data_IF_360867858750
#
_entry.id   IF_360867858750
#
_cell.length_a   1.000
_cell.length_b   1.000
_cell.length_c   1.000
_cell.angle_alpha   90.00
_cell.angle_beta   90.00
_cell.angle_gamma   90.00
#
_symmetry.space_group_name_H-M   'P 1'
#
loop_
_entity.id
_entity.type
_entity.pdbx_description
1 polymer ?
#
# COMPACT_ATOMS: atom_id res chain seq x y z
N UNK A 1 5.80 -34.64 -16.62
CA UNK A 1 5.71 -33.04 -17.03
C UNK A 1 6.26 -33.02 -18.23
N UNK A 2 5.45 -31.92 -19.17
CA UNK A 2 5.75 -32.10 -20.57
C UNK A 2 6.76 -30.67 -20.81
N UNK A 3 8.26 -31.09 -20.60
CA UNK A 3 9.27 -30.56 -20.98
C UNK A 3 9.14 -28.76 -20.14
N UNK A 4 8.30 -28.62 -19.78
CA UNK A 4 8.05 -27.06 -19.01
C UNK A 4 8.62 -26.89 -17.71
N UNK A 5 9.45 -25.74 -17.86
CA UNK A 5 10.32 -25.63 -16.71
C UNK A 5 9.27 -25.08 -15.58
N UNK A 6 9.46 -25.91 -14.20
CA UNK A 6 8.10 -25.55 -13.45
C UNK A 6 8.85 -24.00 -12.78
N UNK A 7 7.79 -23.29 -11.69
CA UNK A 7 8.63 -22.01 -11.49
C UNK A 7 9.24 -22.53 -10.17
N UNK A 8 10.46 -21.46 -9.91
CA UNK A 8 11.39 -21.72 -8.54
C UNK A 8 10.18 -21.94 -7.24
N UNK A 9 11.21 -22.90 -6.44
CA UNK A 9 10.51 -22.76 -5.07
C UNK A 9 11.32 -22.17 -3.84
N UNK A 10 10.49 -21.71 -3.22
CA UNK A 10 11.66 -20.44 -2.12
C UNK A 10 11.57 -21.06 -0.67
N UNK A 11 12.76 -21.25 -0.23
CA UNK A 11 13.12 -21.46 1.36
C UNK A 11 13.44 -20.06 1.85
N UNK A 12 13.36 -20.13 2.89
CA UNK A 12 13.99 -19.19 4.08
C UNK A 12 14.36 -20.39 4.88
N UNK A 13 15.58 -19.69 5.17
CA UNK A 13 16.85 -20.76 6.11
C UNK A 13 17.16 -19.94 7.34
N UNK A 14 16.65 -20.63 8.63
CA UNK A 14 17.20 -19.92 10.14
C UNK A 14 18.02 -21.15 10.22
N UNK A 15 19.17 -20.21 10.53
CA UNK A 15 20.81 -21.38 11.02
C UNK A 15 20.75 -20.90 12.49
N UNK A 16 20.79 -21.83 13.00
CA UNK A 16 20.99 -21.90 14.61
C UNK A 16 22.93 -22.32 14.93
N UNK A 17 23.65 -21.37 15.27
CA UNK A 17 25.19 -21.73 15.14
C UNK A 17 25.59 -22.02 16.81
N UNK A 18 24.47 -21.80 18.15
CA UNK A 18 24.51 -22.69 18.95
C UNK A 18 23.92 -24.08 18.94
N UNK A 19 22.88 -25.03 18.21
CA UNK A 19 22.35 -25.93 18.47
C UNK A 19 23.07 -26.50 17.15
N UNK A 20 23.95 -25.71 15.94
CA UNK A 20 24.12 -26.59 14.51
C UNK A 20 23.29 -27.04 14.01
N UNK A 21 21.79 -26.63 14.29
CA UNK A 21 20.98 -26.54 13.23
C UNK A 21 20.40 -25.67 12.65
N UNK A 22 19.67 -25.94 11.24
CA UNK A 22 19.36 -25.58 10.10
C UNK A 22 17.74 -25.72 9.82
N UNK A 23 17.02 -24.70 10.14
CA UNK A 23 15.56 -24.96 9.89
C UNK A 23 14.84 -24.31 8.72
N UNK A 24 14.55 -25.28 7.42
CA UNK A 24 14.55 -24.64 6.10
C UNK A 24 12.48 -24.30 6.78
N UNK A 25 12.33 -23.19 6.01
CA UNK A 25 10.47 -22.87 6.02
C UNK A 25 10.51 -23.27 4.50
N UNK A 26 9.33 -23.55 4.02
CA UNK A 26 8.76 -23.07 2.44
C UNK A 26 8.24 -22.17 2.75
N UNK A 27 8.45 -20.68 1.78
CA UNK A 27 7.75 -19.57 1.98
C UNK A 27 6.93 -19.35 0.43
N UNK A 28 7.34 -20.29 -1.02
CA UNK A 28 6.93 -20.32 -1.97
C UNK A 28 6.77 -21.56 -2.69
N UNK A 29 5.87 -21.78 -3.09
CA UNK A 29 5.73 -23.23 -3.42
C UNK A 29 5.18 -24.32 -3.11
N UNK A 30 4.08 -24.14 -1.60
CA UNK A 30 3.49 -24.90 -0.84
C UNK A 30 3.14 -26.03 -1.19
N UNK A 31 1.72 -25.34 -2.22
CA UNK A 31 0.73 -26.30 -3.09
C UNK A 31 1.36 -27.34 -4.27
N UNK A 32 3.02 -26.87 -4.49
CA UNK A 32 3.47 -27.55 -5.89
C UNK A 32 4.14 -28.35 -4.97
N UNK A 33 5.00 -28.09 -4.07
CA UNK A 33 5.42 -29.49 -3.23
C UNK A 33 4.80 -30.38 -2.54
N UNK A 34 3.97 -29.84 -2.18
CA UNK A 34 2.68 -30.79 -1.48
C UNK A 34 2.12 -31.75 -2.61
N UNK A 35 1.69 -31.07 -3.64
CA UNK A 35 1.43 -32.01 -5.25
C UNK A 35 2.41 -33.07 -5.65
N UNK A 36 3.75 -32.65 -5.18
CA UNK A 36 4.79 -33.13 -6.25
C UNK A 36 4.55 -34.70 -4.89
N UNK A 37 4.75 -34.33 -3.42
CA UNK A 37 5.13 -35.62 -2.48
C UNK A 37 3.72 -36.00 -2.40
N UNK A 38 2.63 -35.58 -2.79
CA UNK A 38 1.32 -36.56 -2.86
C UNK A 38 1.40 -37.55 -4.46
N UNK A 39 2.04 -37.17 -5.03
CA UNK A 39 2.54 -37.69 -6.16
C UNK A 39 3.35 -39.11 -5.62
N UNK A 40 4.21 -38.54 -5.50
CA UNK A 40 5.22 -39.68 -5.24
C UNK A 40 5.09 -40.31 -3.76
N UNK A 41 3.94 -40.25 -3.66
CA UNK A 41 3.84 -41.08 -2.29
C UNK A 41 2.41 -42.05 -2.70
N UNK A 42 2.27 -41.73 -4.01
CA UNK A 42 0.81 -42.60 -4.36
C UNK A 42 -0.40 -41.90 -3.94
N UNK A 43 -0.72 -40.82 -3.19
CA UNK A 43 -1.58 -40.10 -2.44
C UNK A 43 -2.09 -39.22 -3.98
N UNK A 44 -1.80 -38.82 -4.58
CA UNK A 44 -2.05 -38.36 -5.94
C UNK A 44 -2.47 -38.88 -6.68
N UNK A 45 -3.37 -38.89 -7.48
CA UNK A 45 -4.13 -39.18 -9.09
C UNK A 45 -4.06 -38.20 -9.88
N UNK A 46 -3.49 -38.02 -11.28
CA UNK A 46 -3.15 -37.47 -11.85
C UNK A 46 -4.74 -37.00 -13.00
N UNK A 47 -4.65 -35.71 -13.75
CA UNK A 47 -6.06 -35.81 -14.12
C UNK A 47 -5.74 -35.19 -15.32
N UNK A 48 -7.26 -34.97 -15.75
CA UNK A 48 -7.37 -34.90 -17.03
C UNK A 48 -6.18 -33.54 -17.93
N UNK A 49 -5.75 -32.79 -16.88
CA UNK A 49 -4.57 -32.18 -17.10
C UNK A 49 -3.06 -32.56 -17.55
N UNK A 50 -3.17 -33.72 -17.60
CA UNK A 50 -2.37 -34.83 -18.29
C UNK A 50 -2.35 -35.63 -18.77
N UNK A 51 -3.21 -35.64 -20.19
CA UNK A 51 -3.42 -36.60 -21.25
C UNK A 51 -3.17 -37.99 -21.07
N UNK A 52 -1.85 -37.89 -20.93
CA UNK A 52 -0.68 -39.39 -21.41
C UNK A 52 -1.09 -40.03 -20.20
N UNK A 53 -1.27 -39.47 -18.64
CA UNK A 53 -1.14 -40.03 -17.03
C UNK A 53 -2.32 -39.78 -17.23
N UNK A 54 -3.57 -39.71 -17.51
CA UNK A 54 -4.66 -39.55 -17.01
C UNK A 54 -4.99 -41.09 -15.76
N UNK A 55 -5.38 -40.33 -14.27
CA UNK A 55 -5.98 -41.91 -13.66
C UNK A 55 -4.77 -42.84 -12.89
N UNK A 56 -3.56 -42.00 -13.66
CA UNK A 56 -2.20 -42.85 -12.93
C UNK A 56 -1.28 -42.18 -11.54
N UNK A 57 -1.30 -43.11 -10.67
CA UNK A 57 -0.30 -42.77 -9.33
C UNK A 57 0.79 -42.79 -9.84
N UNK A 58 2.20 -42.25 -9.04
CA UNK A 58 3.24 -42.84 -9.55
C UNK A 58 3.71 -44.19 -9.58
N UNK A 59 3.00 -44.98 -8.70
CA UNK A 59 3.32 -46.62 -8.85
C UNK A 59 3.09 -47.27 -10.20
N UNK A 60 2.09 -46.49 -10.99
CA UNK A 60 1.09 -47.27 -12.48
C UNK A 60 2.10 -46.48 -13.45
N UNK A 61 3.14 -45.61 -13.37
CA UNK A 61 3.56 -45.27 -14.51
C UNK A 61 5.18 -46.36 -14.68
N UNK A 62 5.60 -46.28 -16.22
CA UNK A 62 6.59 -46.91 -16.63
C UNK A 62 8.02 -46.63 -16.26
N UNK A 63 9.10 -47.41 -15.55
CA UNK A 63 10.11 -47.14 -15.18
C UNK A 63 10.74 -46.23 -15.74
N UNK A 64 10.67 -45.73 -17.24
CA UNK A 64 11.36 -44.14 -17.80
C UNK A 64 10.37 -43.52 -17.27
N UNK A 65 9.45 -43.11 -17.02
CA UNK A 65 8.73 -41.97 -16.74
C UNK A 65 8.89 -41.85 -15.23
N UNK A 66 8.94 -43.28 -14.16
CA UNK A 66 9.19 -42.85 -12.78
C UNK A 66 10.63 -42.19 -12.71
N UNK A 67 11.87 -42.68 -13.68
CA UNK A 67 13.41 -42.08 -13.90
C UNK A 67 13.11 -40.95 -14.16
N UNK A 68 12.95 -40.48 -14.75
CA UNK A 68 12.46 -39.21 -15.02
C UNK A 68 12.08 -38.13 -14.15
N UNK A 69 10.82 -38.63 -13.77
CA UNK A 69 10.24 -37.81 -12.57
C UNK A 69 11.07 -37.60 -11.43
N UNK A 70 12.03 -38.72 -10.81
CA UNK A 70 12.91 -38.73 -9.85
C UNK A 70 13.95 -37.72 -10.08
N UNK A 71 14.39 -37.95 -11.66
CA UNK A 71 15.72 -36.82 -11.65
C UNK A 71 15.53 -35.41 -11.83
N UNK A 72 14.08 -35.57 -12.13
CA UNK A 72 13.68 -33.42 -12.54
C UNK A 72 14.07 -33.32 -10.87
N UNK A 73 14.89 -31.20 -11.59
CA UNK A 73 15.66 -30.75 -10.55
C UNK A 73 14.70 -30.00 -10.20
N UNK A 74 14.25 -29.29 -9.44
CA UNK A 74 13.82 -28.44 -9.05
C UNK A 74 14.74 -27.34 -8.62
N UNK A 75 14.05 -26.03 -8.88
CA UNK A 75 14.79 -24.85 -9.38
C UNK A 75 14.88 -24.21 -8.07
N UNK A 76 15.29 -23.95 -6.59
CA UNK A 76 14.82 -23.33 -5.30
C UNK A 76 16.14 -22.20 -5.30
N UNK A 77 15.69 -21.14 -4.64
CA UNK A 77 15.89 -20.47 -3.99
C UNK A 77 16.01 -20.12 -2.84
N UNK A 78 17.20 -19.81 -1.71
CA UNK A 78 17.10 -20.13 -0.26
C UNK A 78 18.05 -18.83 0.24
N UNK A 79 16.73 -17.60 0.94
CA UNK A 79 16.95 -16.81 1.34
C UNK A 79 17.54 -17.34 3.20
N UNK A 80 18.95 -16.95 3.38
CA UNK A 80 19.44 -17.02 4.56
C UNK A 80 19.43 -16.18 5.25
N UNK A 81 19.17 -15.79 7.08
CA UNK A 81 19.36 -15.17 7.94
C UNK A 81 18.50 -14.27 7.41
N UNK A 82 17.63 -14.04 6.47
CA UNK A 82 16.77 -12.81 6.32
C UNK A 82 15.63 -12.29 7.08
N UNK A 83 15.69 -11.24 7.64
CA UNK A 83 14.21 -10.62 8.51
C UNK A 83 12.82 -11.18 7.77
N UNK A 84 11.69 -10.62 8.30
CA UNK A 84 10.69 -11.04 8.11
C UNK A 84 9.65 -10.07 6.56
N UNK A 85 10.60 -9.09 6.60
CA UNK A 85 10.08 -8.65 6.37
C UNK A 85 11.02 -8.07 4.99
N UNK A 86 12.45 -7.88 4.45
CA UNK A 86 12.93 -8.33 3.91
C UNK A 86 12.77 -9.76 2.72
N UNK A 87 12.43 -11.06 3.34
CA UNK A 87 11.71 -11.88 3.13
C UNK A 87 10.24 -11.27 1.98
N UNK A 88 9.68 -11.06 2.70
CA UNK A 88 8.07 -10.19 2.28
C UNK A 88 8.20 -9.43 0.99
N UNK A 89 9.75 -8.75 0.85
CA UNK A 89 10.05 -8.01 0.19
C UNK A 89 10.57 -8.23 -1.40
N UNK A 90 11.21 -9.68 -0.94
CA UNK A 90 11.49 -10.66 -2.35
C UNK A 90 10.49 -11.38 -3.13
N UNK A 91 9.96 -11.77 -1.75
CA UNK A 91 8.75 -12.53 -2.69
C UNK A 91 7.95 -11.70 -3.54
N UNK A 92 7.72 -10.20 -2.75
CA UNK A 92 6.51 -9.16 -3.51
C UNK A 92 7.31 -9.07 -4.85
N UNK A 93 8.71 -8.58 -4.78
CA UNK A 93 9.53 -8.25 -6.45
C UNK A 93 9.61 -9.98 -7.40
N UNK A 94 9.83 -11.08 -6.56
CA UNK A 94 9.46 -12.53 -7.29
C UNK A 94 8.02 -12.55 -8.30
N UNK A 95 7.51 -12.52 -7.42
CA UNK A 95 6.20 -12.47 -7.96
C UNK A 95 5.58 -11.32 -8.94
N UNK A 96 6.64 -10.15 -8.51
CA UNK A 96 6.16 -8.99 -9.51
C UNK A 96 6.68 -9.51 -11.18
N UNK A 97 7.74 -10.58 -11.04
CA UNK A 97 8.07 -10.96 -12.43
C UNK A 97 6.99 -11.44 -13.27
N UNK A 98 6.13 -12.31 -12.73
CA UNK A 98 4.52 -12.58 -13.50
C UNK A 98 3.62 -11.41 -13.71
N UNK A 99 3.44 -10.36 -13.10
CA UNK A 99 2.93 -9.16 -13.12
C UNK A 99 3.26 -7.81 -13.26
N UNK A 100 1.97 -7.38 -13.94
CA UNK A 100 2.37 -6.23 -14.96
C UNK A 100 3.21 -4.96 -13.89
N UNK A 101 4.06 -4.34 -14.53
CA UNK A 101 4.83 -3.41 -13.96
C UNK A 101 4.06 -2.54 -13.42
N UNK A 102 3.50 -1.95 -12.33
CA UNK A 102 2.99 -0.66 -11.64
C UNK A 102 2.70 0.59 -12.59
N UNK A 103 1.62 1.31 -12.81
CA UNK A 103 2.26 3.04 -12.89
C UNK A 103 3.70 3.66 -12.11
N UNK A 104 3.51 3.49 -10.83
CA UNK A 104 4.38 3.75 -10.24
C UNK A 104 5.95 3.48 -9.82
N UNK A 105 5.82 2.22 -9.82
CA UNK A 105 6.82 1.68 -10.90
C UNK A 105 7.91 1.84 -12.08
N UNK A 106 6.59 2.41 -13.24
CA UNK A 106 7.10 2.55 -14.80
C UNK A 106 7.66 4.23 -14.00
N UNK A 107 6.88 4.80 -13.72
CA UNK A 107 7.10 6.33 -13.52
C UNK A 107 8.92 6.20 -12.68
N UNK A 108 8.87 5.28 -11.33
CA UNK A 108 10.35 5.54 -11.05
C UNK A 108 11.42 5.10 -12.18
N UNK A 109 11.24 4.22 -13.20
CA UNK A 109 11.75 3.70 -14.20
C UNK A 109 11.84 4.62 -15.58
N UNK A 110 10.63 5.31 -14.95
CA UNK A 110 11.11 6.92 -16.84
C UNK A 110 11.61 7.80 -16.40
N UNK A 111 11.08 8.65 -15.02
CA UNK A 111 11.51 9.79 -14.72
C UNK A 111 13.37 9.96 -13.84
N UNK A 112 13.86 11.10 -14.26
CA UNK A 112 15.01 11.34 -13.29
C UNK A 112 15.21 12.63 -13.25
N UNK A 113 14.38 13.82 -13.43
CA UNK A 113 14.26 14.80 -13.22
C UNK A 113 13.70 15.07 -11.69
N UNK A 114 14.41 16.47 -11.26
CA UNK A 114 14.33 16.99 -9.71
C UNK A 114 12.57 16.16 -9.23
N UNK A 115 11.69 16.36 -9.90
CA UNK A 115 10.24 15.76 -9.39
C UNK A 115 10.00 14.59 -9.02
N UNK A 116 10.95 13.69 -9.50
CA UNK A 116 11.05 12.07 -8.96
C UNK A 116 11.85 12.34 -7.65
N UNK A 117 12.90 12.87 -7.60
CA UNK A 117 13.63 12.35 -6.61
C UNK A 117 12.91 13.05 -5.23
N UNK A 118 12.23 14.74 -6.12
CA UNK A 118 11.49 15.05 -4.37
C UNK A 118 10.32 14.61 -3.75
N UNK A 119 9.89 13.45 -4.72
CA UNK A 119 8.45 12.69 -4.09
C UNK A 119 9.41 11.25 -3.55
N UNK A 120 10.01 10.59 -4.19
CA UNK A 120 10.60 9.67 -3.33
C UNK A 120 11.46 9.70 -2.55
N UNK A 121 12.32 10.39 -2.54
CA UNK A 121 13.15 10.93 -1.46
C UNK A 121 12.34 10.85 -0.26
N UNK A 122 11.37 11.87 0.06
CA UNK A 122 10.39 12.25 0.95
C UNK A 122 9.81 10.78 1.32
N UNK A 123 9.39 10.33 0.30
CA UNK A 123 9.01 8.96 1.07
C UNK A 123 9.77 7.64 1.83
N UNK A 124 11.11 7.62 1.45
CA UNK A 124 12.10 6.87 1.58
C UNK A 124 12.71 7.72 3.66
N UNK A 125 12.10 8.79 3.36
CA UNK A 125 12.90 10.06 4.70
C UNK A 125 11.62 9.84 5.40
N UNK A 126 10.30 9.83 5.49
CA UNK A 126 9.89 9.23 5.89
C UNK A 126 8.88 7.87 5.95
N UNK A 127 9.97 7.09 6.10
CA UNK A 127 10.03 5.30 6.27
C UNK A 127 8.68 5.12 7.40
N UNK A 128 8.74 5.82 8.82
CA UNK A 128 7.92 5.49 10.01
C UNK A 128 6.84 4.94 9.18
N UNK A 129 6.29 6.39 8.43
CA UNK A 129 4.81 6.01 7.95
C UNK A 129 4.33 4.85 7.49
N UNK A 130 5.42 3.78 7.02
CA UNK A 130 4.99 2.60 6.14
C UNK A 130 5.61 1.51 6.96
N UNK A 131 6.90 1.75 8.49
CA UNK A 131 7.22 0.83 9.08
C UNK A 131 6.94 0.32 9.91
N UNK A 132 6.30 1.55 10.65
CA UNK A 132 6.08 1.51 12.08
C UNK A 132 3.75 2.07 11.74
N UNK A 133 3.57 3.15 11.69
CA UNK A 133 2.38 2.90 11.32
C UNK A 133 1.31 2.40 10.47
N UNK A 134 2.22 1.56 9.36
CA UNK A 134 1.74 0.71 8.18
C UNK A 134 0.14 1.43 6.71
N UNK A 135 0.30 2.44 7.36
CA UNK A 135 -0.37 3.95 6.58
C UNK A 135 0.02 2.95 5.01
N UNK A 136 0.58 2.63 4.53
CA UNK A 136 0.60 1.88 3.44
C UNK A 136 1.33 0.31 3.73
N UNK A 137 0.62 -0.53 3.04
CA UNK A 137 1.27 -2.19 3.85
C UNK A 137 2.46 -2.85 3.57
N UNK A 138 3.44 -3.16 3.85
CA UNK A 138 4.72 -3.65 3.29
C UNK A 138 4.52 -4.02 1.61
N UNK A 139 3.85 -5.27 1.59
CA UNK A 139 3.36 -5.42 0.63
C UNK A 139 3.02 -4.65 -0.56
N UNK A 140 2.45 -3.76 -0.51
CA UNK A 140 1.97 -1.92 -1.28
C UNK A 140 3.13 -1.54 -1.50
N UNK A 141 3.92 -1.32 0.24
CA UNK A 141 5.41 -0.14 -0.25
C UNK A 141 6.20 -0.79 -1.36
N UNK A 142 6.42 -2.32 -1.71
CA UNK A 142 7.37 -2.67 -2.41
C UNK A 142 6.56 -2.89 -3.30
N UNK A 143 5.56 -2.00 -4.02
CA UNK A 143 5.08 -1.83 -5.48
C UNK A 143 4.84 -0.26 -5.71
N UNK A 144 5.69 0.37 -4.46
CA UNK A 144 5.96 1.83 -4.45
C UNK A 144 4.12 2.91 -4.70
N UNK A 145 3.18 2.04 -3.76
CA UNK A 145 2.09 2.59 -3.28
C UNK A 145 2.67 3.61 -2.32
N UNK A 146 3.15 3.54 -1.72
CA UNK A 146 4.03 4.51 -0.30
C UNK A 146 4.01 5.80 -1.22
N UNK A 147 4.81 5.40 -2.16
CA UNK A 147 5.86 7.06 -3.41
C UNK A 147 4.32 7.33 -4.03
N UNK A 148 3.70 6.19 -4.51
CA UNK A 148 1.59 7.12 -4.85
C UNK A 148 1.53 8.18 -4.29
N UNK A 149 1.25 7.34 -2.51
CA UNK A 149 0.76 8.29 -1.71
C UNK A 149 1.30 9.68 -1.52
N UNK A 150 2.98 9.48 -1.33
CA UNK A 150 3.58 10.58 -1.18
C UNK A 150 3.27 11.48 -2.41
N UNK A 151 3.16 11.26 -3.51
CA UNK A 151 2.98 12.36 -4.95
C UNK A 151 1.71 13.22 -4.50
N UNK A 152 0.65 12.53 -4.28
CA UNK A 152 -0.24 13.05 -3.99
C UNK A 152 -0.44 13.87 -2.75
N UNK A 153 0.41 13.95 -1.70
CA UNK A 153 0.49 14.86 -0.77
C UNK A 153 1.39 16.21 -1.19
N UNK A 154 2.16 16.02 -2.26
CA UNK A 154 2.76 16.90 -3.42
C UNK A 154 1.72 17.92 -4.39
N UNK A 155 1.21 16.68 -4.45
CA UNK A 155 -0.18 17.16 -5.17
C UNK A 155 -1.17 17.91 -4.70
N UNK A 156 -1.26 17.86 -3.88
CA UNK A 156 -2.38 18.22 -3.02
C UNK A 156 -2.28 19.73 -2.44
N UNK A 157 -0.60 19.99 -2.26
CA UNK A 157 -0.06 21.44 -1.78
C UNK A 157 0.41 22.05 -2.94
N UNK A 158 0.48 21.27 -4.11
CA UNK A 158 1.05 22.32 -5.18
C UNK A 158 -0.24 22.83 -6.68
N UNK A 159 -1.12 21.81 -6.55
CA UNK A 159 -2.62 21.84 -7.14
C UNK A 159 -3.88 22.06 -6.72
N UNK A 160 -3.86 21.96 -5.48
CA UNK A 160 -5.08 21.53 -4.61
C UNK A 160 -5.33 20.18 -4.31
N UNK A 161 -6.28 20.27 -3.42
CA UNK A 161 -6.91 18.27 -3.24
C UNK A 161 -8.25 17.86 -4.36
N UNK A 162 -7.95 17.29 -5.11
CA UNK A 162 -8.66 16.77 -5.89
C UNK A 162 -8.50 15.03 -6.55
N UNK A 163 -9.25 14.70 -7.53
CA UNK A 163 -9.09 13.75 -8.52
C UNK A 163 -7.49 12.69 -8.14
N UNK A 164 -7.24 11.43 -7.75
CA UNK A 164 -6.09 11.16 -7.54
C UNK A 164 -6.14 9.73 -8.55
N UNK A 165 -5.01 8.97 -7.79
CA UNK A 165 -4.78 7.74 -8.94
C UNK A 165 -3.96 8.00 -9.76
N UNK A 166 -3.07 6.67 -10.06
CA UNK A 166 -2.06 6.97 -10.91
C UNK A 166 -1.99 7.13 -12.14
N UNK A 167 -2.75 7.52 -12.92
CA UNK A 167 -2.82 8.30 -13.88
C UNK A 167 -3.14 9.83 -14.00
N UNK A 168 -3.15 10.51 -12.69
CA UNK A 168 -3.33 11.64 -12.47
C UNK A 168 -1.71 12.14 -12.11
N UNK A 169 -1.23 11.23 -11.03
CA UNK A 169 0.29 11.43 -10.62
C UNK A 169 1.11 11.27 -11.88
N UNK A 170 0.76 10.56 -13.02
CA UNK A 170 1.61 10.15 -13.96
C UNK A 170 1.47 11.54 -14.83
N UNK A 171 0.32 12.27 -14.76
CA UNK A 171 0.23 13.37 -15.54
C UNK A 171 1.05 14.59 -14.87
N UNK A 172 0.88 14.64 -13.51
CA UNK A 172 1.99 15.67 -12.69
C UNK A 172 3.08 15.10 -12.79
N UNK A 173 3.75 14.58 -12.93
CA UNK A 173 5.43 14.05 -13.25
C UNK A 173 5.79 14.30 -14.62
N UNK A 174 4.65 14.50 -15.64
CA UNK A 174 5.21 14.63 -17.00
C UNK A 174 4.63 16.56 -16.64
N UNK A 175 4.27 17.08 -16.19
CA UNK A 175 3.83 18.63 -15.99
C UNK A 175 4.98 19.51 -15.30
N UNK A 176 5.38 18.48 -14.63
CA UNK A 176 6.25 18.89 -13.60
C UNK A 176 7.87 18.52 -13.89
N UNK A 177 8.18 18.21 -14.96
CA UNK A 177 9.31 17.43 -15.38
C UNK A 177 10.33 18.68 -15.69
N UNK A 178 10.09 19.68 -15.97
CA UNK A 178 10.92 21.01 -16.49
C UNK A 178 11.02 21.71 -15.05
N UNK A 179 10.35 21.85 -13.72
CA UNK A 179 10.53 22.25 -12.52
C UNK A 179 12.07 22.41 -11.92
N UNK A 180 12.98 22.72 -11.57
CA UNK A 180 14.24 22.58 -10.65
C UNK A 180 13.72 21.86 -9.43
N UNK A 181 14.97 21.61 -8.81
CA UNK A 181 14.46 21.07 -7.38
C UNK A 181 14.03 22.25 -6.54
N UNK A 182 14.56 23.68 -6.86
CA UNK A 182 13.99 24.64 -6.09
C UNK A 182 12.66 24.75 -5.84
N UNK A 183 11.96 24.47 -6.68
CA UNK A 183 10.69 24.25 -6.76
C UNK A 183 9.69 23.79 -5.87
N UNK A 184 10.67 21.80 -5.80
CA UNK A 184 9.91 21.45 -4.88
C UNK A 184 10.25 21.21 -3.55
N UNK A 185 11.10 21.97 -2.97
CA UNK A 185 11.44 21.90 -1.36
C UNK A 185 11.07 23.23 -0.67
N UNK A 186 9.97 24.27 -0.94
CA UNK A 186 8.78 24.47 -0.43
C UNK A 186 7.50 24.12 0.10
N UNK A 187 7.33 23.02 -1.07
CA UNK A 187 6.76 21.85 -1.27
C UNK A 187 6.64 21.01 -0.11
N UNK A 188 8.12 20.21 -0.02
CA UNK A 188 8.37 19.25 0.45
C UNK A 188 8.32 19.56 1.97
N UNK A 189 8.72 20.93 2.26
CA UNK A 189 8.86 21.24 3.82
C UNK A 189 7.55 21.40 4.39
N UNK A 190 6.86 21.74 3.52
CA UNK A 190 4.87 21.81 3.85
C UNK A 190 4.53 20.82 4.08
N UNK A 191 4.66 19.60 3.31
CA UNK A 191 4.60 17.59 3.45
C UNK A 191 5.10 17.94 4.91
N UNK A 192 6.61 17.92 5.18
CA UNK A 192 7.12 17.54 6.30
C UNK A 192 6.58 17.97 7.39
N UNK A 193 6.35 19.72 7.56
CA UNK A 193 5.62 20.15 8.67
C UNK A 193 4.19 19.46 9.19
N UNK A 194 3.40 19.29 7.94
CA UNK A 194 2.01 18.65 8.74
C UNK A 194 1.81 17.40 8.71
N UNK A 195 3.22 16.85 8.15
CA UNK A 195 3.45 14.85 8.75
C UNK A 195 3.72 15.24 9.88
N UNK A 196 4.35 15.41 10.55
CA UNK A 196 5.16 16.04 11.97
C UNK A 196 3.91 16.57 12.73
N UNK A 197 3.06 17.43 12.31
CA UNK A 197 2.30 17.81 13.47
C UNK A 197 0.87 16.84 13.54
N UNK A 198 0.43 15.86 12.53
CA UNK A 198 -0.27 14.74 12.49
C UNK A 198 0.24 13.78 13.87
N UNK A 199 1.50 13.00 13.25
CA UNK A 199 1.97 12.40 13.86
C UNK A 199 2.04 12.61 15.34
N UNK A 200 2.80 13.91 15.90
CA UNK A 200 2.82 14.43 17.06
C UNK A 200 1.37 14.68 17.85
N UNK A 201 -0.16 14.65 17.31
CA UNK A 201 -1.27 15.15 18.06
C UNK A 201 -2.38 13.90 17.80
N UNK A 202 -1.87 12.69 16.61
CA UNK A 202 -2.83 11.58 16.46
C UNK A 202 -1.76 10.36 16.68
N UNK A 203 -0.81 10.03 16.85
CA UNK A 203 -0.25 8.66 16.54
C UNK A 203 -0.92 7.98 17.76
N UNK A 204 -0.57 8.73 19.69
CA UNK A 204 -0.82 8.22 20.32
C UNK A 204 -2.37 7.09 20.69
N UNK A 205 -3.02 7.88 19.91
CA UNK A 205 -4.91 7.60 20.22
C UNK A 205 -5.17 7.20 18.95
N UNK A 206 -4.61 7.36 17.81
CA UNK A 206 -5.11 6.59 16.30
C UNK A 206 -4.24 5.97 15.44
N UNK A 207 -3.17 5.75 15.74
CA UNK A 207 -2.27 4.63 15.00
C UNK A 207 -2.93 3.57 14.76
N UNK A 208 -3.76 2.45 15.49
CA UNK A 208 -4.36 1.68 15.00
C UNK A 208 -5.63 2.16 14.47
N UNK A 209 -6.27 3.71 13.84
CA UNK A 209 -7.81 3.62 13.59
C UNK A 209 -7.17 3.49 12.08
N UNK A 210 -8.49 3.50 11.57
CA UNK A 210 -8.92 3.17 9.95
C UNK A 210 -8.29 4.72 9.16
N UNK A 211 -7.96 5.45 10.43
CA UNK A 211 -7.55 6.91 9.72
C UNK A 211 -6.26 6.76 9.39
N UNK A 212 -5.41 6.17 10.23
CA UNK A 212 -3.94 5.68 9.47
C UNK A 212 -3.97 4.73 8.89
N UNK A 213 -4.81 4.55 7.33
CA UNK A 213 -5.09 4.00 6.29
C UNK A 213 -4.45 5.23 4.93
N UNK A 214 -4.55 4.85 4.17
CA UNK A 214 -3.48 5.67 2.65
C UNK A 214 -4.65 6.27 2.41
N UNK A 215 -6.13 5.66 2.43
CA UNK A 215 -7.34 6.57 1.60
C UNK A 215 -7.31 7.82 2.79
N UNK A 216 -7.38 7.44 3.80
CA UNK A 216 -8.26 8.59 4.80
C UNK A 216 -7.04 9.37 5.44
N UNK A 217 -6.10 8.88 5.58
CA UNK A 217 -4.67 9.99 6.14
C UNK A 217 -4.46 10.72 5.03
N UNK A 218 -4.20 10.42 3.72
CA UNK A 218 -4.65 11.39 2.33
C UNK A 218 -5.54 12.70 2.81
N UNK A 219 -6.90 12.31 3.07
CA UNK A 219 -7.96 13.23 3.21
C UNK A 219 -7.82 14.14 4.74
N UNK A 220 -7.15 13.59 5.82
CA UNK A 220 -6.36 14.08 6.90
C UNK A 220 -5.51 14.80 6.81
N UNK A 221 -4.75 14.60 6.21
CA UNK A 221 -3.56 15.38 5.72
C UNK A 221 -3.71 16.76 4.66
N UNK A 222 -4.76 16.49 3.77
CA UNK A 222 -5.54 17.68 3.32
C UNK A 222 -6.32 18.50 4.33
N UNK A 223 -6.99 17.83 4.86
CA UNK A 223 -7.91 18.89 5.92
C UNK A 223 -6.90 19.80 6.49
N UNK A 224 -5.62 19.41 7.28
CA UNK A 224 -4.60 19.59 8.11
C UNK A 224 -3.97 20.57 7.49
N UNK A 225 -3.48 20.25 6.19
CA UNK A 225 -2.80 21.44 5.25
C UNK A 225 -3.89 22.79 4.94
N UNK A 226 -4.55 22.08 4.28
CA UNK A 226 -5.80 23.16 4.53
C UNK A 226 -5.74 24.12 5.31
N UNK A 227 -6.18 23.80 6.73
CA UNK A 227 -5.91 24.35 7.76
C UNK A 227 -4.94 25.25 8.03
N UNK A 228 -3.99 24.66 8.11
CA UNK A 228 -2.70 25.48 8.71
C UNK A 228 -2.00 26.01 7.54
N UNK A 229 -1.80 25.59 6.12
CA UNK A 229 -1.40 26.28 5.07
C UNK A 229 -2.04 27.22 3.74
N UNK A 230 -3.43 26.50 3.57
CA UNK A 230 -3.92 26.26 2.65
C UNK A 230 -3.13 26.00 1.43
N UNK A 231 -3.89 25.26 0.49
CA UNK A 231 -3.51 25.34 -0.97
C UNK A 231 -4.79 25.75 -2.26
N UNK A 232 -3.88 25.71 -3.65
CA UNK A 232 -5.23 26.62 -4.67
C UNK A 232 -6.22 25.91 -4.23
N UNK A 233 -7.14 26.97 -4.79
CA UNK A 233 -8.45 26.72 -4.29
C UNK A 233 -9.49 25.85 -5.33
N UNK A 234 -10.09 25.00 -5.38
CA UNK A 234 -11.14 24.38 -6.65
C UNK A 234 -12.22 24.04 -6.29
N UNK A 235 -13.25 22.85 -7.06
CA UNK A 235 -14.18 22.74 -6.49
C UNK A 235 -14.49 21.86 -5.53
N UNK A 236 -13.38 21.02 -4.86
CA UNK A 236 -13.02 21.10 -3.48
C UNK A 236 -13.07 21.38 -2.82
N UNK A 237 -12.66 23.09 -2.14
CA UNK A 237 -12.42 24.09 -1.53
C UNK A 237 -13.33 24.71 -1.10
N UNK A 238 -14.71 25.05 -2.49
CA UNK A 238 -15.38 25.89 -2.43
C UNK A 238 -16.27 26.35 -1.26
N UNK A 239 -16.69 25.32 -0.37
CA UNK A 239 -18.20 25.16 0.57
C UNK A 239 -17.04 25.30 1.85
N UNK A 240 -15.79 25.89 2.12
CA UNK A 240 -14.68 25.61 3.05
C UNK A 240 -13.93 26.84 3.29
N UNK A 241 -14.20 27.83 2.36
CA UNK A 241 -12.72 28.71 2.03
C UNK A 241 -12.62 29.50 2.89
N UNK A 242 -13.44 29.80 3.97
CA UNK A 242 -13.26 30.40 5.00
C UNK A 242 -12.82 30.24 6.00
N UNK A 243 -12.48 28.95 6.20
CA UNK A 243 -11.53 28.11 7.09
C UNK A 243 -10.19 28.10 6.42
N UNK A 244 -9.62 28.12 5.47
CA UNK A 244 -8.59 28.07 4.71
C UNK A 244 -6.95 29.28 5.96
N UNK A 245 -6.33 28.29 6.03
CA UNK A 245 -5.30 29.21 6.60
C UNK A 245 -5.65 29.67 8.18
N UNK A 246 -7.10 28.84 8.97
CA UNK A 246 -7.60 29.58 10.16
C UNK A 246 -6.75 29.05 11.46
N UNK A 247 -6.02 27.40 11.31
CA UNK A 247 -5.05 26.83 12.20
C UNK A 247 -6.38 25.79 12.14
N UNK A 248 -5.90 24.49 13.30
CA UNK A 248 -6.38 23.48 13.43
C UNK A 248 -6.74 23.57 15.10
N UNK A 249 -7.90 23.01 15.65
CA UNK A 249 -8.10 22.89 16.88
C UNK A 249 -8.86 21.65 16.97
N UNK A 250 -6.89 21.61 17.55
CA UNK A 250 -6.79 19.86 18.15
C UNK A 250 -7.51 19.18 18.81
N UNK A 251 -8.27 19.76 20.12
CA UNK A 251 -9.13 19.17 20.94
C UNK A 251 -10.37 18.95 20.08
N UNK A 252 -10.81 19.82 19.78
CA UNK A 252 -12.10 18.93 18.53
C UNK A 252 -12.09 18.31 17.45
N UNK A 253 -10.26 18.12 17.06
CA UNK A 253 -10.01 17.62 16.40
C UNK A 253 -10.72 15.86 16.96
N UNK A 254 -9.60 15.54 17.98
CA UNK A 254 -9.47 14.38 18.65
C UNK A 254 -10.54 14.15 19.29
N UNK A 255 -11.73 15.09 19.08
CA UNK A 255 -12.76 14.40 20.17
C UNK A 255 -13.75 13.84 18.81
N UNK A 256 -14.04 14.30 17.67
CA UNK A 256 -14.52 13.69 16.24
C UNK A 256 -13.93 12.96 15.84
N UNK A 257 -12.43 12.45 15.77
CA UNK A 257 -11.88 11.33 15.05
C UNK A 257 -11.86 10.45 16.09
N UNK A 258 -12.11 9.99 17.52
CA UNK A 258 -12.66 9.29 18.14
C UNK A 258 -13.93 8.46 17.93
N UNK A 259 -14.86 9.81 17.71
CA UNK A 259 -16.38 9.61 17.23
C UNK A 259 -16.12 9.03 15.79
N UNK A 260 -15.89 9.17 15.08
CA UNK A 260 -15.79 8.42 13.36
C UNK A 260 -15.13 7.60 13.34
N UNK A 261 -14.19 7.23 14.55
CA UNK A 261 -13.51 5.49 14.83
C UNK A 261 -14.41 4.61 15.08
N UNK A 262 -14.88 5.25 16.43
CA UNK A 262 -15.89 3.96 16.92
C UNK A 262 -16.71 3.80 15.49
N UNK A 263 -17.71 5.02 15.34
CA UNK A 263 -18.66 4.66 13.68
C UNK A 263 -17.90 3.35 12.59
N UNK A 264 -16.99 3.77 12.10
CA UNK A 264 -16.37 2.92 10.78
C UNK A 264 -16.03 1.63 11.25
N UNK A 265 -15.40 1.46 12.42
CA UNK A 265 -15.70 0.05 13.28
C UNK A 265 -16.85 -0.99 13.19
N UNK A 266 -17.53 -0.21 14.08
CA UNK A 266 -18.69 -0.80 14.39
C UNK A 266 -19.66 -1.41 13.17
N UNK A 267 -19.08 -0.97 12.11
CA UNK A 267 -19.74 -1.43 10.56
C UNK A 267 -21.57 -1.53 10.63
N UNK A 268 -22.35 -0.18 11.20
CA UNK A 268 -23.25 -0.19 11.35
C UNK A 268 -23.93 -0.10 10.03
N UNK A 269 -24.94 -1.63 9.77
CA UNK A 269 -25.98 -1.27 8.58
C UNK A 269 -26.78 0.13 8.90
N UNK A 270 -26.22 0.67 7.37
CA UNK A 270 -27.58 2.11 7.56
C UNK A 270 -28.85 2.35 8.26
N UNK A 271 -29.26 1.87 9.04
CA UNK A 271 -30.34 2.32 10.06
C UNK A 271 -30.26 3.02 11.44
N UNK A 272 -28.93 2.81 11.67
CA UNK A 272 -28.58 3.45 13.07
C UNK A 272 -27.54 4.40 13.28
N UNK A 273 -26.67 4.87 12.29
CA UNK A 273 -25.86 5.58 11.90
C UNK A 273 -25.89 7.27 12.28
N UNK A 274 -25.77 7.69 12.92
CA UNK A 274 -26.06 9.03 13.97
C UNK A 274 -25.90 9.85 12.61
N UNK A 275 -26.82 10.95 12.51
CA UNK A 275 -27.45 11.42 11.42
C UNK A 275 -26.14 12.35 11.35
N UNK A 276 -25.37 12.31 12.14
CA UNK A 276 -24.47 13.59 12.29
C UNK A 276 -22.89 13.32 11.27
N UNK A 277 -22.74 12.20 11.46
CA UNK A 277 -21.91 11.53 10.49
C UNK A 277 -21.74 10.64 9.49
N UNK A 278 -23.26 10.52 8.79
CA UNK A 278 -23.69 10.00 7.68
C UNK A 278 -22.80 10.01 6.28
N UNK A 279 -23.02 11.29 6.09
CA UNK A 279 -22.05 11.58 4.57
C UNK A 279 -20.43 11.58 4.76
N UNK A 280 -19.56 11.24 5.98
CA UNK A 280 -18.06 10.82 6.04
C UNK A 280 -18.21 9.79 5.86
N UNK A 281 -19.13 9.05 6.49
CA UNK A 281 -19.15 7.72 6.49
C UNK A 281 -19.68 6.46 5.40
N UNK A 282 -20.38 7.44 4.26
CA UNK A 282 -20.97 6.84 3.21
C UNK A 282 -19.95 6.88 2.34
N UNK A 283 -19.26 8.06 2.16
CA UNK A 283 -18.14 8.74 1.17
C UNK A 283 -16.82 7.60 1.80
N UNK A 284 -16.72 6.97 2.70
CA UNK A 284 -15.38 6.11 3.29
C UNK A 284 -15.60 4.66 1.97
N UNK A 285 -16.86 4.55 2.52
CA UNK A 285 -17.16 3.20 1.94
C UNK A 285 -17.30 3.28 0.23
N UNK A 286 -16.73 4.44 -0.54
CA UNK A 286 -16.89 4.04 -2.00
C UNK A 286 -15.35 4.13 -2.55
N UNK A 287 -15.39 4.14 -3.70
CA UNK A 287 -14.24 4.63 -4.52
C UNK A 287 -13.35 5.79 -3.89
N UNK A 288 -12.18 5.74 -3.33
CA UNK A 288 -11.58 7.12 -2.47
C UNK A 288 -10.59 7.72 -3.15
N UNK A 289 -10.37 7.51 -4.43
CA UNK A 289 -9.84 8.34 -5.29
C UNK A 289 -10.72 9.51 -6.33
N UNK A 290 -11.67 9.67 -6.36
CA UNK A 290 -12.63 10.16 -6.40
C UNK A 290 -12.73 11.56 -5.95
N UNK A 291 -12.83 13.06 -6.41
CA UNK A 291 -13.89 13.88 -5.82
C UNK A 291 -15.07 13.69 -5.08
N UNK A 292 -15.91 13.17 -5.77
CA UNK A 292 -17.15 12.32 -5.01
C UNK A 292 -16.71 12.14 -3.72
N UNK A 293 -16.24 11.08 -3.87
CA UNK A 293 -15.68 10.18 -2.17
C UNK A 293 -14.81 11.49 -1.32
N UNK A 294 -14.25 12.47 -1.88
CA UNK A 294 -13.22 12.81 -1.36
C UNK A 294 -13.44 14.09 -0.74
N UNK A 295 -14.37 14.77 -1.64
CA UNK A 295 -14.79 15.89 -1.25
C UNK A 295 -15.53 16.06 0.00
N UNK A 296 -16.65 15.27 0.28
CA UNK A 296 -17.62 15.46 1.63
C UNK A 296 -16.73 15.23 3.07
N UNK A 297 -15.65 14.38 2.56
CA UNK A 297 -14.47 13.75 3.75
C UNK A 297 -14.10 15.00 4.17
N UNK A 298 -13.60 15.59 2.79
CA UNK A 298 -12.40 16.79 2.72
C UNK A 298 -13.24 17.80 3.59
N UNK A 299 -14.62 18.21 3.73
CA UNK A 299 -15.62 19.65 3.86
C UNK A 299 -15.39 19.49 5.24
N UNK A 300 -16.05 17.34 5.54
CA UNK A 300 -16.20 17.66 6.79
C UNK A 300 -14.87 17.76 7.93
N UNK A 301 -14.04 17.41 7.88
CA UNK A 301 -13.09 17.28 8.70
C UNK A 301 -12.51 19.26 9.03
N UNK A 302 -12.25 19.44 7.59
CA UNK A 302 -12.25 21.16 7.32
C UNK A 302 -13.11 21.82 8.87
N UNK A 303 -14.20 21.29 8.34
CA UNK A 303 -15.41 22.50 8.92
C UNK A 303 -15.13 22.30 10.42
N UNK A 304 -15.08 20.79 10.88
CA UNK A 304 -14.81 20.71 12.38
C UNK A 304 -13.69 20.59 12.86
N UNK A 305 -12.55 20.77 12.51
CA UNK A 305 -10.87 20.48 13.12
C UNK A 305 -11.40 22.52 12.65
N UNK A 306 -11.21 23.34 12.17
CA UNK A 306 -11.26 24.49 12.32
C UNK A 306 -10.95 25.35 13.32
N UNK A 307 -10.18 26.29 13.84
CA UNK A 307 -10.33 27.30 14.96
C UNK A 307 -11.48 28.31 14.24
N UNK A 308 -11.83 28.64 12.86
CA UNK A 308 -12.95 29.63 12.66
C UNK A 308 -14.08 29.11 13.55
N UNK A 309 -14.53 30.64 14.01
CA UNK A 309 -16.24 30.29 14.46
C UNK A 309 -16.69 31.60 13.40
N UNK A 310 -17.93 30.63 13.07
CA UNK A 310 -18.66 32.08 12.36
C UNK A 310 -19.35 32.76 13.09
#
# INVERSE_FOLDING_TARGET
>A
MNDLPIPQVFFRTKINASTQTMTREVVDGQQRLRAIIEFASGKLKLTSKSPKFKGLTYSDLELSDQEAFLSYKIPCVQLINSDNAMVLEIFARLNSYSVKVTPSELRHAEYIEPVKWAIYDAARDWKYLWNELKIVSVRESVRMKNVSLMAEFFMTLDLGFGDGGEATITKFYKNKKTEPESYFLPIRKKVDDVLEVIIDKLEEDFADTPFFDGPNFLVLFAAVAYLVYGFPDNRVTADVKEHKGKGVNWKNAIDVLAELSQELESGNNDEDADVRHAEFISASKSTTHRVSSRKPRFEYLVKEFSNYVS
#
